data_IF_836425039864
#
_entry.id   IF_836425039864
#
_cell.length_a   1.000
_cell.length_b   1.000
_cell.length_c   1.000
_cell.angle_alpha   90.00
_cell.angle_beta   90.00
_cell.angle_gamma   90.00
#
_symmetry.space_group_name_H-M   'P 1'
#
loop_
_entity.id
_entity.type
_entity.pdbx_description
1 polymer ?
#
# COMPACT_ATOMS: atom_id res chain seq x y z
N UNK A 1 15.37 0.98 -4.70
CA UNK A 1 15.24 0.36 -3.95
C UNK A 1 13.98 -0.62 -4.73
N UNK A 2 13.72 -1.53 -5.37
CA UNK A 2 12.23 -1.99 -5.63
C UNK A 2 11.78 -2.77 -4.29
N UNK A 3 10.55 -2.74 -4.31
CA UNK A 3 9.91 -3.19 -2.89
C UNK A 3 8.79 -4.18 -3.89
N UNK A 4 8.75 -5.69 -3.17
CA UNK A 4 7.87 -6.43 -2.91
C UNK A 4 5.98 -6.13 -2.68
N UNK A 5 6.33 -5.19 -2.21
CA UNK A 5 4.23 -4.75 -1.44
C UNK A 5 3.66 -4.87 -2.79
N UNK A 6 2.54 -5.67 -2.31
CA UNK A 6 1.12 -5.69 -3.51
C UNK A 6 0.23 -4.85 -2.75
N UNK A 7 -0.93 -5.46 -3.91
CA UNK A 7 -2.37 -4.06 -3.29
C UNK A 7 -3.04 -4.38 -1.95
N UNK A 8 -3.09 -5.95 -1.08
CA UNK A 8 -3.09 -5.73 0.13
C UNK A 8 -2.12 -5.61 1.11
N UNK A 9 -0.84 -5.06 0.66
CA UNK A 9 0.15 -4.97 1.90
C UNK A 9 -0.53 -3.02 1.77
N UNK A 10 -0.59 -2.86 0.16
CA UNK A 10 -0.48 -1.38 0.96
C UNK A 10 -1.94 -0.83 1.13
N UNK A 11 -3.29 -0.98 1.02
CA UNK A 11 -4.81 -1.47 1.41
C UNK A 11 -4.21 -1.87 3.36
N UNK A 12 -3.51 -2.87 4.11
CA UNK A 12 -3.21 -2.83 5.18
C UNK A 12 -2.55 -1.62 5.64
N UNK A 13 -1.36 -1.24 5.21
CA UNK A 13 -0.51 0.05 5.29
C UNK A 13 -1.96 0.97 5.87
N UNK A 14 -2.88 1.83 4.50
CA UNK A 14 -3.48 2.72 5.02
C UNK A 14 -4.50 2.58 6.02
N UNK A 15 -4.73 1.13 6.25
CA UNK A 15 -5.85 0.98 7.40
C UNK A 15 -5.39 1.49 8.58
N UNK A 16 -4.05 0.43 9.09
CA UNK A 16 -3.29 0.62 9.84
C UNK A 16 -2.67 1.94 10.12
N UNK A 17 -2.33 3.07 9.12
CA UNK A 17 -2.55 4.92 9.82
C UNK A 17 -3.55 5.53 10.03
N UNK A 18 -4.38 4.97 9.19
CA UNK A 18 -5.69 5.37 10.03
C UNK A 18 -6.03 5.21 11.32
N UNK A 19 -6.10 3.70 11.39
CA UNK A 19 -6.35 3.23 12.76
C UNK A 19 -5.40 4.30 14.11
N UNK A 20 -4.34 4.39 13.73
CA UNK A 20 -3.42 5.24 14.14
C UNK A 20 -3.76 6.51 14.63
N UNK A 21 -4.51 7.18 13.62
CA UNK A 21 -4.81 8.70 13.18
C UNK A 21 -3.74 9.23 12.73
N UNK A 22 -2.96 8.38 11.80
CA UNK A 22 -1.04 8.81 11.12
C UNK A 22 -2.02 9.03 10.01
N UNK A 23 -2.80 9.87 9.68
CA UNK A 23 -3.14 9.66 8.26
C UNK A 23 -1.73 10.44 7.09
N UNK A 24 -1.10 11.29 7.71
CA UNK A 24 0.35 12.01 6.93
C UNK A 24 1.31 10.92 6.96
N UNK A 25 1.06 9.97 7.41
CA UNK A 25 1.77 8.55 7.14
C UNK A 25 1.49 7.89 5.87
N UNK A 26 0.00 7.90 5.27
CA UNK A 26 -0.17 7.41 3.97
C UNK A 26 -0.20 8.02 3.01
N UNK A 27 0.33 9.57 3.11
CA UNK A 27 1.13 10.38 1.58
C UNK A 27 2.24 10.02 1.71
N UNK A 28 2.88 9.50 2.49
CA UNK A 28 4.61 9.23 2.77
C UNK A 28 5.01 8.01 2.15
N UNK A 29 3.61 6.79 1.66
CA UNK A 29 3.84 5.18 1.07
C UNK A 29 4.51 5.57 0.15
N UNK A 30 5.19 4.70 -0.26
CA UNK A 30 5.96 4.49 -1.63
C UNK A 30 5.00 4.10 -2.66
N UNK A 31 5.24 4.67 -3.90
CA UNK A 31 6.65 5.41 -4.28
C UNK A 31 6.89 6.36 -4.36
N UNK A 32 8.35 6.74 -4.21
CA UNK A 32 9.27 7.76 -4.59
C UNK A 32 9.89 8.52 -5.86
N UNK A 33 8.84 8.01 -7.07
CA UNK A 33 9.26 8.71 -8.08
C UNK A 33 9.61 9.93 -8.60
N UNK A 34 8.67 11.19 -7.93
CA UNK A 34 8.64 12.10 -8.29
C UNK A 34 9.82 13.02 -7.67
N UNK A 35 10.22 12.63 -6.48
CA UNK A 35 10.56 13.44 -5.35
C UNK A 35 12.03 12.53 -4.66
N UNK A 36 12.73 11.92 -5.23
CA UNK A 36 13.90 11.77 -4.90
C UNK A 36 14.60 12.08 -3.73
N UNK A 37 15.04 11.78 -2.20
CA UNK A 37 16.03 12.21 -1.71
C UNK A 37 17.53 12.27 -2.19
N UNK A 38 18.12 13.41 -1.73
CA UNK A 38 19.78 12.99 -1.61
C UNK A 38 20.25 11.86 -1.02
N UNK A 39 21.32 11.32 -1.37
CA UNK A 39 22.30 10.22 -0.51
C UNK A 39 21.02 8.85 -0.41
N UNK A 40 19.90 8.69 -0.89
CA UNK A 40 18.43 7.90 -0.08
C UNK A 40 18.33 7.02 -1.66
N UNK A 41 18.59 5.87 -1.65
CA UNK A 41 17.96 5.45 -3.33
C UNK A 41 16.18 5.49 -2.80
N UNK A 42 15.47 5.67 -4.12
CA UNK A 42 14.03 5.71 -4.31
C UNK A 42 13.75 4.70 -4.19
N UNK A 43 12.69 4.51 -3.46
CA UNK A 43 11.77 3.03 -3.55
C UNK A 43 10.83 2.97 -3.99
N UNK A 44 10.70 2.09 -5.06
CA UNK A 44 9.64 1.92 -6.22
C UNK A 44 8.97 0.30 -5.60
N UNK A 45 7.45 1.06 -6.11
CA UNK A 45 6.16 -0.53 -5.36
C UNK A 45 5.77 -1.27 -6.71
N UNK A 46 6.22 -2.13 -7.87
CA UNK A 46 6.06 -2.42 -8.84
C UNK A 46 4.39 -2.98 -8.84
N UNK A 47 4.58 -3.63 -8.12
CA UNK A 47 3.38 -4.60 -7.68
C UNK A 47 2.42 -4.36 -6.94
N UNK A 48 2.54 -2.72 -6.30
CA UNK A 48 1.31 -1.80 -6.22
C UNK A 48 -0.63 -2.18 -6.06
N UNK A 49 -0.55 -2.57 -7.84
CA UNK A 49 -1.69 -2.95 -7.89
C UNK A 49 -2.89 -4.36 -8.26
N UNK A 50 -1.49 -5.03 -7.97
CA UNK A 50 -1.78 -6.34 -8.12
C UNK A 50 -2.12 -7.02 -6.66
N UNK A 51 -2.94 -7.69 -6.73
CA UNK A 51 -3.63 -8.27 -5.67
C UNK A 51 -2.69 -9.36 -5.29
N UNK A 52 -2.57 -9.69 -3.55
CA UNK A 52 -1.44 -10.91 -3.04
C UNK A 52 -1.92 -12.48 -3.57
N UNK A 53 -3.34 -12.88 -3.76
CA UNK A 53 -3.81 -14.04 -4.73
C UNK A 53 -3.32 -13.90 -6.03
N UNK A 54 -3.05 -12.79 -6.77
CA UNK A 54 -2.47 -12.97 -8.51
C UNK A 54 -1.30 -13.35 -7.95
N UNK A 55 -0.59 -12.65 -7.44
CA UNK A 55 0.91 -12.90 -7.22
C UNK A 55 1.03 -14.42 -6.57
N UNK A 56 0.72 -14.93 -5.70
CA UNK A 56 0.76 -15.74 -5.46
C UNK A 56 0.56 -17.04 -6.55
N UNK A 57 -0.60 -16.64 -7.44
CA UNK A 57 -1.02 -17.74 -8.04
C UNK A 57 0.26 -17.88 -9.37
N UNK A 58 0.43 -16.79 -9.50
CA UNK A 58 1.41 -16.34 -10.76
C UNK A 58 3.00 -17.28 -10.16
N UNK A 59 3.36 -17.51 -8.83
CA UNK A 59 4.41 -17.42 -8.56
C UNK A 59 4.60 -19.49 -8.59
N UNK A 60 3.19 -19.69 -7.99
CA UNK A 60 2.90 -21.44 -8.01
C UNK A 60 3.03 -21.88 -10.02
N UNK A 61 2.10 -21.18 -10.76
CA UNK A 61 2.22 -21.49 -11.98
C UNK A 61 3.63 -21.49 -12.42
N UNK A 62 4.40 -20.23 -12.68
CA UNK A 62 5.74 -20.13 -12.73
C UNK A 62 7.22 -20.99 -12.27
N UNK A 63 6.09 -21.41 -11.15
CA UNK A 63 7.64 -22.49 -10.36
C UNK A 63 8.18 -21.87 -9.59
N UNK A 64 8.33 -20.57 -8.99
CA UNK A 64 9.36 -19.77 -8.81
C UNK A 64 8.98 -20.03 -7.17
N UNK A 65 10.49 -20.33 -6.31
CA UNK A 65 11.08 -20.44 -4.67
C UNK A 65 10.22 -19.60 -4.14
N UNK A 66 9.88 -20.02 -3.46
CA UNK A 66 9.02 -18.86 -2.32
C UNK A 66 9.04 -19.57 -0.48
N UNK A 67 8.49 -19.25 0.53
CA UNK A 67 8.94 -19.31 1.43
C UNK A 67 7.19 -19.79 1.71
N UNK A 68 6.95 -20.10 2.43
CA UNK A 68 5.12 -20.15 3.08
C UNK A 68 4.88 -20.22 4.21
N UNK A 69 5.93 -19.91 4.90
CA UNK A 69 5.98 -19.81 6.87
C UNK A 69 5.83 -18.53 7.00
N UNK A 70 4.79 -18.99 8.07
CA UNK A 70 4.41 -17.05 8.79
C UNK A 70 5.87 -16.78 9.76
N UNK A 71 6.32 -15.74 9.96
CA UNK A 71 7.19 -15.08 11.35
C UNK A 71 6.41 -15.41 12.69
N UNK A 72 7.96 -16.21 13.09
CA UNK A 72 6.92 -16.65 14.86
C UNK A 72 6.53 -15.38 15.52
N UNK A 73 7.05 -14.27 15.46
CA UNK A 73 6.83 -13.27 16.60
C UNK A 73 5.29 -12.45 15.67
N UNK A 74 4.92 -12.62 14.10
CA UNK A 74 3.53 -12.33 13.65
C UNK A 74 2.57 -12.04 14.12
N UNK A 75 2.25 -13.11 15.39
CA UNK A 75 0.85 -13.50 16.32
C UNK A 75 0.53 -12.20 16.90
N UNK A 76 -0.74 -11.34 17.24
CA UNK A 76 -1.10 -10.38 18.16
C UNK A 76 -0.95 -9.31 16.94
N UNK A 77 0.36 -8.97 16.28
CA UNK A 77 0.12 -7.93 15.61
C UNK A 77 -0.73 -7.27 14.92
N UNK A 78 -0.93 -5.74 15.25
CA UNK A 78 -1.97 -4.97 14.44
C UNK A 78 -2.74 -5.39 12.71
N UNK A 79 -1.02 -5.79 12.27
CA UNK A 79 -1.46 -5.97 10.68
C UNK A 79 -2.44 -7.55 10.18
N UNK A 80 -2.37 -7.94 11.46
CA UNK A 80 -3.41 -9.35 11.20
C UNK A 80 -4.67 -9.17 11.60
N UNK A 81 -4.85 -8.42 12.55
CA UNK A 81 -6.11 -8.05 12.53
C UNK A 81 -6.91 -6.84 11.41
N UNK A 82 -5.92 -5.72 10.64
CA UNK A 82 -5.79 -4.88 9.37
C UNK A 82 -6.61 -5.94 8.30
N UNK A 83 -5.94 -6.86 8.39
CA UNK A 83 -5.77 -7.79 7.12
C UNK A 83 -7.09 -8.93 6.94
N UNK A 84 -7.93 -9.22 8.56
CA UNK A 84 -8.69 -9.95 8.70
C UNK A 84 -9.82 -8.24 8.28
N UNK A 85 -9.90 -7.21 8.90
CA UNK A 85 -10.52 -6.51 8.29
C UNK A 85 -11.07 -6.29 6.80
N UNK A 86 -10.07 -6.37 6.06
CA UNK A 86 -10.04 -6.35 4.40
C UNK A 86 -10.71 -7.17 3.92
N UNK A 87 -9.94 -8.35 3.88
CA UNK A 87 -10.27 -10.07 4.17
C UNK A 87 -12.21 -10.00 4.21
N UNK A 88 -12.82 -9.41 5.22
CA UNK A 88 -14.09 -9.35 5.48
C UNK A 88 -14.78 -8.04 4.62
N UNK A 89 -14.11 -7.11 4.55
CA UNK A 89 -14.74 -5.85 3.73
C UNK A 89 -14.73 -6.46 2.49
N UNK A 90 -13.59 -6.92 1.23
CA UNK A 90 -13.71 -7.41 0.48
C UNK A 90 -14.95 -8.57 0.11
N UNK A 91 -15.05 -9.70 1.10
CA UNK A 91 -16.47 -10.24 0.97
C UNK A 91 -17.81 -9.91 1.05
N UNK A 92 -17.96 -8.72 1.48
CA UNK A 92 -19.38 -8.43 1.46
C UNK A 92 -19.62 -7.35 0.66
N UNK A 93 -18.65 -6.35 -0.25
CA UNK A 93 -18.48 -5.89 -1.27
C UNK A 93 -18.80 -6.44 -2.68
N UNK A 94 -18.13 -7.61 -2.69
CA UNK A 94 -18.27 -8.74 -4.46
C UNK A 94 -19.94 -9.18 -3.28
N UNK A 95 -20.65 -9.73 -3.00
CA UNK A 95 -21.85 -9.96 -2.12
C UNK A 95 -22.62 -8.71 -2.68
N UNK A 96 -22.89 -7.43 -2.79
CA UNK A 96 -22.83 -6.63 -3.40
C UNK A 96 -22.64 -5.92 -5.14
N UNK A 97 -22.04 -6.97 -5.65
CA UNK A 97 -21.30 -6.61 -6.74
C UNK A 97 -20.66 -5.37 -7.07
N UNK A 98 -19.98 -5.07 -6.15
CA UNK A 98 -18.93 -4.26 -5.73
C UNK A 98 -17.21 -4.76 -6.28
N UNK A 99 -16.51 -4.44 -6.78
CA UNK A 99 -14.76 -4.78 -6.45
C UNK A 99 -14.31 -3.68 -5.44
N UNK A 100 -13.80 -4.61 -4.65
CA UNK A 100 -13.22 -3.89 -3.53
C UNK A 100 -12.01 -3.35 -4.29
N UNK A 101 -10.91 -4.03 -5.01
CA UNK A 101 -9.81 -3.97 -5.08
C UNK A 101 -9.78 -2.26 -6.38
N UNK A 102 -10.63 -2.30 -6.93
CA UNK A 102 -10.71 -1.22 -7.82
C UNK A 102 -11.31 0.14 -6.70
N UNK A 103 -12.04 -0.02 -5.81
CA UNK A 103 -11.94 1.10 -4.42
C UNK A 103 -10.95 0.99 -3.85
N UNK A 104 -9.80 0.25 -3.71
CA UNK A 104 -8.37 0.74 -3.42
C UNK A 104 -7.60 1.53 -4.08
N UNK A 105 -8.08 0.36 -5.21
CA UNK A 105 -7.10 1.49 -6.60
C UNK A 105 -7.12 2.97 -6.81
N UNK A 106 -8.40 3.34 -6.55
CA UNK A 106 -8.60 4.70 -6.60
C UNK A 106 -8.55 5.78 -5.43
N UNK A 107 -8.68 4.97 -3.92
CA UNK A 107 -7.94 5.46 -2.63
C UNK A 107 -6.60 5.90 -2.92
N UNK A 108 -5.86 5.04 -3.50
CA UNK A 108 -4.50 4.98 -3.88
C UNK A 108 -4.20 6.10 -4.49
N UNK A 109 -4.90 6.35 -5.64
CA UNK A 109 -4.72 7.44 -6.36
C UNK A 109 -5.26 8.75 -6.07
N UNK A 110 -6.33 8.81 -5.39
CA UNK A 110 -6.39 10.00 -4.33
C UNK A 110 -5.39 10.65 -3.53
N UNK A 111 -4.87 9.35 -2.55
CA UNK A 111 -4.28 9.87 -1.71
C UNK A 111 -2.37 10.60 -2.31
N UNK A 112 -2.08 9.61 -3.47
CA UNK A 112 -1.35 9.99 -4.86
C UNK A 112 -1.31 11.43 -5.22
N UNK A 113 -2.39 11.84 -5.11
CA UNK A 113 -2.68 13.61 -5.74
C UNK A 113 -2.60 14.27 -4.70
N UNK A 114 -3.06 13.71 -3.90
CA UNK A 114 -2.78 15.01 -2.63
C UNK A 114 -1.26 15.07 -2.25
N UNK A 115 -0.77 13.71 -2.17
CA UNK A 115 1.24 13.97 -2.12
C UNK A 115 1.65 15.02 -2.91
N UNK A 116 0.99 15.19 -4.06
CA UNK A 116 1.42 15.86 -5.00
C UNK A 116 1.34 17.44 -4.52
N UNK A 117 -0.06 17.57 -4.41
CA UNK A 117 -0.55 18.69 -3.69
C UNK A 117 0.36 19.19 -2.64
N UNK A 118 0.40 18.69 -1.40
CA UNK A 118 1.31 18.85 -0.51
C UNK A 118 2.65 19.40 -0.88
N UNK A 119 3.27 18.75 -1.80
CA UNK A 119 4.39 18.84 -2.33
C UNK A 119 4.69 19.82 -2.80
N UNK A 120 3.75 20.51 -3.71
CA UNK A 120 3.84 22.22 -4.21
C UNK A 120 3.57 22.97 -3.08
N UNK A 121 2.73 22.48 -1.99
CA UNK A 121 2.30 23.69 -1.01
C UNK A 121 3.74 24.35 -0.52
N UNK A 122 4.45 22.91 -0.10
CA UNK A 122 5.44 23.28 0.71
C UNK A 122 6.45 23.82 0.07
N UNK A 123 7.01 23.42 -1.45
CA UNK A 123 7.45 24.25 -2.31
C UNK A 123 7.35 25.48 -2.63
N UNK A 124 5.95 26.11 -2.71
CA UNK A 124 5.19 27.47 -2.73
C UNK A 124 5.73 28.65 -1.50
N UNK A 125 5.89 27.47 -0.27
CA UNK A 125 5.76 28.30 1.19
C UNK A 125 7.15 28.56 1.52
N UNK A 126 8.43 27.89 0.32
CA UNK A 126 10.06 28.10 0.91
C UNK A 126 10.03 28.78 0.22
N UNK A 127 9.39 29.05 -1.33
CA UNK A 127 10.00 29.68 -2.52
C UNK A 127 9.37 31.56 -1.78
N UNK A 128 8.63 31.66 -0.79
CA UNK A 128 8.68 33.30 -0.23
C UNK A 128 8.98 33.49 1.14
N UNK A 129 10.13 32.68 1.35
CA UNK A 129 10.77 33.29 2.37
C UNK A 129 12.51 33.34 1.53
#
# INVERSE_FOLDING_TARGET
MALGHNLDDMAQSILMNLQKGEIERSVRLAPHTSSPLEGLAPRIVPLRWIPEQEIHAHAVISHLPFFHGDCPHAPGAMRQLSRGIIANLEQKLQAQGMDFYTLLKRLGDYIEKEKKNLQKLRIAHYAMK
#
